data_IF_292005543844
#
_entry.id   IF_292005543844
#
_cell.length_a   1.000
_cell.length_b   1.000
_cell.length_c   1.000
_cell.angle_alpha   90.00
_cell.angle_beta   90.00
_cell.angle_gamma   90.00
#
_symmetry.space_group_name_H-M   'P 1'
#
loop_
_entity.id
_entity.type
_entity.pdbx_description
1 polymer ?
#
# COMPACT_ATOMS: atom_id res chain seq x y z
N UNK A 1 -11.28 -12.75 -22.80
CA UNK A 1 -10.18 -13.35 -22.28
C UNK A 1 -9.79 -12.74 -21.45
N UNK A 2 -9.86 -13.51 -20.22
CA UNK A 2 -10.05 -13.54 -18.98
C UNK A 2 -8.03 -13.06 -18.57
N UNK A 3 -8.48 -11.86 -17.52
CA UNK A 3 -6.55 -11.91 -17.39
C UNK A 3 -5.91 -12.90 -16.10
N UNK A 4 -6.95 -14.04 -15.93
CA UNK A 4 -6.68 -15.09 -15.33
C UNK A 4 -5.60 -16.08 -17.05
N UNK A 5 -5.89 -15.96 -18.28
CA UNK A 5 -5.24 -16.83 -18.64
C UNK A 5 -3.94 -16.47 -19.02
N UNK A 6 -3.50 -15.33 -18.90
CA UNK A 6 -2.32 -14.54 -19.65
C UNK A 6 -1.50 -14.34 -19.24
N UNK A 7 -0.59 -15.36 -18.34
CA UNK A 7 0.72 -15.29 -17.82
C UNK A 7 1.59 -15.93 -18.81
N UNK A 8 1.45 -16.31 -19.77
CA UNK A 8 1.85 -16.49 -21.20
C UNK A 8 1.97 -15.77 -22.28
N UNK A 9 2.81 -14.98 -22.34
CA UNK A 9 4.02 -14.45 -23.50
C UNK A 9 4.50 -12.99 -23.27
N UNK A 10 5.62 -13.00 -22.83
CA UNK A 10 7.14 -12.45 -23.24
C UNK A 10 7.93 -12.69 -21.64
N UNK A 11 9.51 -12.67 -22.25
CA UNK A 11 10.54 -13.16 -21.16
C UNK A 11 10.40 -11.94 -20.16
N UNK A 12 9.86 -11.45 -19.92
CA UNK A 12 9.95 -10.16 -18.75
C UNK A 12 9.60 -11.32 -17.41
N UNK A 13 11.05 -10.31 -16.56
CA UNK A 13 10.50 -11.06 -14.86
C UNK A 13 9.52 -11.05 -14.28
N UNK A 14 8.45 -11.79 -14.04
CA UNK A 14 7.41 -11.60 -13.46
C UNK A 14 7.55 -11.08 -12.02
N UNK A 15 7.35 -9.89 -12.05
CA UNK A 15 7.40 -8.64 -10.44
C UNK A 15 6.12 -8.39 -10.03
N UNK A 16 5.81 -8.02 -8.65
CA UNK A 16 5.34 -7.54 -8.16
C UNK A 16 4.36 -6.44 -8.45
N UNK A 17 5.17 -5.37 -9.02
CA UNK A 17 5.03 -4.25 -10.05
C UNK A 17 4.60 -4.50 -11.65
N UNK A 18 5.04 -5.74 -12.25
CA UNK A 18 4.29 -5.85 -13.56
C UNK A 18 2.75 -6.24 -13.32
N UNK A 19 2.84 -6.96 -12.16
CA UNK A 19 1.34 -7.90 -11.99
C UNK A 19 0.48 -6.16 -11.99
N UNK A 20 0.86 -5.40 -10.73
CA UNK A 20 0.11 -4.31 -10.48
C UNK A 20 -0.75 -3.57 -12.09
N UNK A 21 0.45 -3.06 -12.42
CA UNK A 21 0.73 -2.43 -13.92
C UNK A 21 -0.44 -3.21 -14.87
N UNK A 22 -0.09 -4.78 -15.17
CA UNK A 22 -1.32 -5.25 -16.01
C UNK A 22 -2.56 -5.23 -15.03
N UNK A 23 -2.70 -5.39 -13.93
CA UNK A 23 -4.46 -5.06 -13.67
C UNK A 23 -4.56 -4.00 -14.14
N UNK A 24 -3.75 -3.00 -13.61
CA UNK A 24 -4.91 -1.73 -13.86
C UNK A 24 -4.51 -1.15 -14.72
N UNK A 25 -4.20 -1.46 -16.09
CA UNK A 25 -3.86 -1.41 -17.77
C UNK A 25 -5.19 -2.36 -17.83
N UNK A 26 -5.62 -3.44 -17.04
CA UNK A 26 -6.79 -3.88 -18.02
C UNK A 26 -8.25 -3.30 -16.87
N UNK A 27 -7.83 -2.68 -16.34
CA UNK A 27 -9.24 -2.10 -15.65
C UNK A 27 -9.52 -1.03 -16.10
N UNK A 28 -8.69 -0.11 -16.83
CA UNK A 28 -8.74 0.80 -17.79
C UNK A 28 -8.99 0.96 -18.86
N UNK A 29 -8.57 -0.27 -19.47
CA UNK A 29 -8.65 -0.50 -21.28
C UNK A 29 -10.26 -0.63 -21.40
N UNK A 30 -10.54 -1.88 -20.54
CA UNK A 30 -11.97 -2.42 -20.43
C UNK A 30 -13.06 -1.55 -19.76
N UNK A 31 -12.58 -0.43 -19.26
CA UNK A 31 -13.75 0.46 -18.87
C UNK A 31 -14.21 -0.16 -17.28
N UNK A 32 -13.04 -0.63 -16.71
CA UNK A 32 -14.12 -1.69 -15.18
C UNK A 32 -13.64 -1.12 -14.01
N UNK A 33 -12.57 0.51 -14.26
CA UNK A 33 -12.24 1.21 -13.11
C UNK A 33 -13.19 2.47 -13.19
N UNK A 34 -13.55 1.97 -11.61
CA UNK A 34 -14.01 3.57 -11.29
C UNK A 34 -13.26 4.96 -10.74
N UNK A 35 -13.77 6.27 -10.59
CA UNK A 35 -13.11 7.24 -9.98
C UNK A 35 -12.62 6.73 -8.60
N UNK A 36 -11.37 6.96 -8.32
CA UNK A 36 -10.59 8.32 -8.95
C UNK A 36 -9.77 7.30 -10.06
N UNK A 37 -9.57 7.87 -11.23
CA UNK A 37 -9.08 7.81 -12.59
C UNK A 37 -7.62 8.98 -12.46
N UNK A 38 -6.10 8.03 -13.06
CA UNK A 38 -6.52 6.72 -13.59
C UNK A 38 -5.97 5.87 -12.66
N UNK A 39 -6.00 4.12 -12.29
CA UNK A 39 -6.19 3.58 -10.90
C UNK A 39 -4.77 3.45 -10.68
N UNK A 40 -3.77 3.71 -11.80
CA UNK A 40 -2.31 3.55 -11.68
C UNK A 40 -1.78 3.84 -10.53
N UNK A 41 -1.19 2.95 -9.91
CA UNK A 41 -0.54 3.65 -8.36
C UNK A 41 -1.36 3.39 -7.18
N UNK A 42 -2.42 3.06 -7.30
CA UNK A 42 -3.84 2.93 -6.72
C UNK A 42 -4.47 1.61 -5.99
N UNK A 43 -5.10 1.56 -4.80
CA UNK A 43 -5.68 0.12 -4.89
C UNK A 43 -7.12 0.58 -5.65
N UNK A 44 -7.25 -0.32 -6.83
CA UNK A 44 -8.73 0.20 -7.74
C UNK A 44 -9.82 0.03 -7.40
N UNK A 45 -10.85 1.38 -7.40
CA UNK A 45 -11.96 1.33 -7.53
C UNK A 45 -12.41 1.07 -8.59
N UNK A 46 -13.39 -0.35 -8.78
CA UNK A 46 -13.95 -0.79 -9.50
C UNK A 46 -15.57 -0.85 -9.73
N UNK A 47 -16.17 -1.11 -10.79
CA UNK A 47 -17.24 -1.52 -11.01
C UNK A 47 -17.99 -2.69 -10.44
N UNK A 48 -18.98 -2.31 -9.45
CA UNK A 48 -19.50 -3.29 -8.62
C UNK A 48 -19.16 -3.83 -7.41
N UNK A 49 -18.11 -2.64 -6.58
CA UNK A 49 -17.42 -2.73 -5.62
C UNK A 49 -18.53 -2.75 -4.32
N UNK A 50 -19.46 -2.10 -4.84
CA UNK A 50 -21.36 -2.17 -3.91
C UNK A 50 -21.88 -3.53 -3.85
N UNK A 51 -21.73 -4.40 -4.86
CA UNK A 51 -22.11 -5.51 -4.76
C UNK A 51 -21.35 -6.75 -3.97
N UNK A 52 -20.25 -6.21 -4.31
CA UNK A 52 -19.01 -7.35 -3.35
C UNK A 52 -19.34 -6.79 -1.89
N UNK A 53 -19.48 -5.33 -1.68
CA UNK A 53 -19.74 -5.21 -0.10
C UNK A 53 -20.66 -5.62 0.23
N UNK A 54 -21.68 -5.42 -0.14
CA UNK A 54 -23.18 -6.14 0.06
C UNK A 54 -22.79 -7.77 0.21
N UNK A 55 -22.23 -8.79 -0.57
CA UNK A 55 -21.90 -9.92 -0.42
C UNK A 55 -21.16 -9.79 0.64
N UNK A 56 -20.30 -9.16 1.17
CA UNK A 56 -19.59 -9.45 2.43
C UNK A 56 -19.55 -9.08 3.53
N UNK A 57 -20.92 -8.17 3.48
CA UNK A 57 -22.30 -7.79 4.68
C UNK A 57 -23.05 -8.86 5.19
N UNK A 58 -22.96 -10.22 4.10
CA UNK A 58 -23.62 -11.34 4.21
C UNK A 58 -23.06 -12.49 4.70
N UNK A 59 -21.65 -12.13 4.42
CA UNK A 59 -20.86 -13.31 5.64
C UNK A 59 -20.80 -13.24 7.19
N UNK A 60 -21.11 -14.62 7.42
CA UNK A 60 -21.34 -14.79 9.43
C UNK A 60 -20.01 -13.86 9.94
N UNK A 61 -19.15 -14.11 9.33
CA UNK A 61 -17.66 -13.26 10.07
C UNK A 61 -17.80 -11.77 10.17
N UNK A 62 -18.65 -11.44 8.98
CA UNK A 62 -18.73 -9.43 8.86
C UNK A 62 -20.34 -9.46 9.99
N UNK A 63 -21.24 -10.31 9.72
CA UNK A 63 -22.18 -10.15 10.47
C UNK A 63 -22.05 -10.26 12.42
N UNK A 64 -20.79 -10.95 12.52
CA UNK A 64 -21.14 -11.46 14.03
C UNK A 64 -19.54 -10.33 14.58
N UNK A 65 -18.95 -9.65 13.72
CA UNK A 65 -18.17 -8.63 13.71
C UNK A 65 -18.61 -7.32 14.71
N UNK A 66 -17.57 -6.79 15.78
CA UNK A 66 -18.54 -5.59 16.40
C UNK A 66 -17.36 -4.70 16.16
N UNK A 67 -15.88 -4.60 16.07
CA UNK A 67 -15.00 -4.14 15.97
C UNK A 67 -14.35 -4.54 14.16
N UNK A 68 -13.84 -3.43 13.49
CA UNK A 68 -13.24 -4.04 12.34
C UNK A 68 -12.85 -2.82 11.61
N UNK A 69 -11.09 -3.53 11.25
CA UNK A 69 -10.33 -2.62 10.54
C UNK A 69 -10.75 -2.48 9.05
N UNK A 70 -11.02 -1.24 8.49
CA UNK A 70 -10.91 -1.16 6.82
C UNK A 70 -10.27 0.06 6.02
N UNK A 71 -9.40 -0.29 5.45
CA UNK A 71 -8.71 0.19 4.87
C UNK A 71 -8.97 1.37 3.99
N UNK A 72 -8.86 2.79 4.22
CA UNK A 72 -9.04 4.21 3.67
C UNK A 72 -9.60 4.10 2.37
N UNK A 73 -8.85 3.02 1.16
CA UNK A 73 -9.26 3.33 -0.04
C UNK A 73 -10.59 3.46 -0.28
N UNK A 74 -10.71 4.01 -1.86
CA UNK A 74 -11.73 4.52 -2.47
C UNK A 74 -12.87 2.94 -2.68
N UNK A 75 -12.17 1.76 -2.55
CA UNK A 75 -13.11 0.73 -3.14
C UNK A 75 -13.62 0.54 -1.86
N UNK A 76 -12.90 0.42 -0.80
CA UNK A 76 -13.46 0.28 0.62
C UNK A 76 -14.62 1.29 1.16
N UNK A 77 -14.58 2.33 0.45
CA UNK A 77 -15.98 2.87 1.25
C UNK A 77 -17.60 2.13 1.26
N UNK A 78 -17.77 1.12 0.03
CA UNK A 78 -19.16 0.88 0.31
C UNK A 78 -19.09 -0.58 1.64
N UNK A 79 -18.02 -0.85 1.89
CA UNK A 79 -17.72 -1.84 2.95
C UNK A 79 -18.00 -1.04 4.53
N UNK A 80 -17.26 0.37 4.60
CA UNK A 80 -17.02 0.99 5.77
C UNK A 80 -18.41 1.53 5.96
N UNK A 81 -19.22 1.94 5.00
CA UNK A 81 -20.88 2.54 5.07
C UNK A 81 -21.79 1.49 5.67
N UNK A 82 -21.17 -0.04 5.03
CA UNK A 82 -22.19 -1.15 5.61
C UNK A 82 -22.02 -1.70 6.93
N UNK A 83 -20.48 -1.39 7.61
CA UNK A 83 -20.56 -1.53 8.83
C UNK A 83 -21.07 -0.80 9.81
N UNK A 84 -20.98 0.71 9.36
CA UNK A 84 -21.45 1.76 10.02
C UNK A 84 -22.53 1.93 9.95
N UNK A 85 -23.58 1.34 8.86
CA UNK A 85 -24.96 1.19 9.38
C UNK A 85 -25.43 -0.05 10.00
N UNK A 86 -24.79 -1.23 10.18
CA UNK A 86 -24.87 -2.55 10.85
C UNK A 86 -24.54 -1.87 12.27
N UNK A 87 -24.60 -0.25 12.81
CA UNK A 87 -23.65 -0.09 13.87
C UNK A 87 -22.47 -0.87 14.21
N UNK A 88 -21.77 -0.80 13.58
CA UNK A 88 -20.50 -1.95 13.87
C UNK A 88 -19.29 -0.64 13.98
N UNK A 89 -18.39 -0.70 14.90
CA UNK A 89 -17.39 -0.08 15.28
C UNK A 89 -16.35 -0.36 13.84
N UNK A 90 -15.49 0.86 13.54
CA UNK A 90 -14.75 0.59 12.42
C UNK A 90 -13.33 1.83 12.46
N UNK A 91 -12.20 1.07 12.86
CA UNK A 91 -10.99 1.55 12.90
C UNK A 91 -10.85 1.92 11.40
N UNK A 92 -10.52 2.88 11.14
CA UNK A 92 -9.49 3.59 9.52
C UNK A 92 -8.40 3.51 9.77
N UNK A 93 -7.64 3.52 9.14
CA UNK A 93 -5.65 3.49 9.23
C UNK A 93 -5.48 5.62 8.78
N UNK A 94 -4.89 5.81 9.68
CA UNK A 94 -5.22 7.55 9.42
C UNK A 94 -3.55 7.20 8.31
N UNK A 95 -4.32 7.96 6.71
CA UNK A 95 -2.96 7.35 5.42
C UNK A 95 -1.28 7.74 6.06
N UNK A 96 -1.09 7.23 5.75
CA UNK A 96 0.70 7.06 5.86
C UNK A 96 1.08 7.18 7.47
N UNK A 97 0.66 6.66 8.34
CA UNK A 97 0.57 6.99 9.94
C UNK A 97 1.67 7.46 10.42
N UNK A 98 1.29 9.49 9.44
CA UNK A 98 1.41 10.48 9.92
C UNK A 98 1.44 10.99 10.68
N UNK A 99 -0.11 11.34 11.55
CA UNK A 99 -0.51 11.80 12.54
C UNK A 99 -1.05 11.20 13.94
N UNK A 100 -0.68 9.26 13.63
CA UNK A 100 -1.55 8.67 14.59
C UNK A 100 -1.74 7.34 13.60
N UNK A 101 -1.99 6.27 14.37
CA UNK A 101 -2.18 5.06 13.92
C UNK A 101 -4.14 4.75 13.17
N UNK A 102 -4.77 5.10 13.87
CA UNK A 102 -6.17 5.22 13.36
C UNK A 102 -7.17 6.16 14.01
N UNK A 103 -8.25 5.91 13.28
CA UNK A 103 -9.62 6.84 13.19
C UNK A 103 -10.43 5.61 14.08
N UNK A 104 -11.43 6.16 15.18
CA UNK A 104 -12.33 4.81 15.63
C UNK A 104 -13.77 6.03 15.01
N UNK A 105 -14.31 5.05 14.60
CA UNK A 105 -15.96 5.78 13.93
C UNK A 105 -16.58 4.89 15.12
N UNK A 106 -18.09 5.49 15.75
CA UNK A 106 -18.38 4.67 16.60
C UNK A 106 -19.90 5.12 16.43
N UNK A 107 -20.59 4.78 15.51
CA UNK A 107 -22.05 5.18 14.83
C UNK A 107 -23.24 5.14 15.58
N UNK A 108 -23.08 5.41 17.09
CA UNK A 108 -24.57 5.49 17.59
C UNK A 108 -25.05 6.35 17.95
N UNK A 109 -24.36 7.59 17.47
CA UNK A 109 -25.34 8.56 17.48
C UNK A 109 -25.60 9.27 15.86
N UNK A 110 -24.77 8.85 15.02
CA UNK A 110 -24.67 9.17 13.49
C UNK A 110 -26.28 8.59 13.03
N UNK A 111 -26.60 9.67 12.03
CA UNK A 111 -27.75 9.80 10.90
C UNK A 111 -27.45 9.09 9.70
N UNK A 112 -28.06 8.80 8.89
CA UNK A 112 -27.52 8.25 7.59
C UNK A 112 -26.85 9.15 6.65
N UNK A 113 -26.71 10.65 7.10
CA UNK A 113 -26.13 11.25 6.08
C UNK A 113 -24.49 11.50 6.74
N UNK A 114 -24.94 11.53 8.10
CA UNK A 114 -23.35 10.99 8.98
C UNK A 114 -22.61 9.60 8.38
N UNK A 115 -22.85 8.78 8.51
CA UNK A 115 -23.07 7.43 7.73
C UNK A 115 -22.24 7.64 6.51
N UNK A 116 -23.04 7.97 5.89
CA UNK A 116 -21.93 8.59 4.24
C UNK A 116 -20.81 9.16 4.32
N UNK A 117 -20.68 10.23 5.00
CA UNK A 117 -19.69 11.28 4.92
C UNK A 117 -19.04 10.93 6.00
N UNK A 118 -18.95 9.84 7.09
CA UNK A 118 -18.07 8.91 7.75
C UNK A 118 -17.21 7.70 7.27
N UNK A 119 -18.36 7.80 6.36
CA UNK A 119 -17.08 6.74 5.42
C UNK A 119 -16.17 7.06 4.54
N UNK A 120 -15.87 8.33 4.25
CA UNK A 120 -14.73 8.69 3.38
C UNK A 120 -13.82 9.11 4.67
N UNK A 121 -12.30 9.81 3.79
CA UNK A 121 -11.39 9.80 4.51
C UNK A 121 -11.54 10.89 5.33
N UNK A 122 -12.13 12.09 4.58
CA UNK A 122 -12.44 13.41 5.23
C UNK A 122 -13.52 13.59 6.50
N UNK A 123 -14.88 12.74 6.26
CA UNK A 123 -15.59 12.70 6.95
C UNK A 123 -15.31 12.09 8.24
N UNK A 124 -14.59 10.25 8.02
CA UNK A 124 -13.80 9.63 9.11
C UNK A 124 -12.99 10.95 10.14
N UNK A 125 -12.31 11.86 9.25
CA UNK A 125 -11.51 12.19 10.40
C UNK A 125 -12.00 13.56 10.71
N UNK A 126 -13.44 13.63 10.61
CA UNK A 126 -13.69 15.20 11.31
C UNK A 126 -14.62 14.41 12.68
N UNK A 127 -15.68 13.38 12.11
CA UNK A 127 -16.29 12.36 12.77
C UNK A 127 -15.74 11.08 13.92
N UNK A 128 -14.78 10.73 13.69
CA UNK A 128 -13.96 9.67 14.20
C UNK A 128 -13.02 10.85 15.70
N UNK A 129 -12.73 9.94 16.47
CA UNK A 129 -11.88 10.12 17.46
C UNK A 129 -10.19 9.19 16.85
N UNK A 130 -9.44 10.09 17.11
CA UNK A 130 -7.88 9.28 17.01
C UNK A 130 -7.35 8.16 18.18
N UNK A 131 -7.06 6.86 17.77
CA UNK A 131 -6.46 6.01 18.61
C UNK A 131 -4.75 5.60 17.92
N UNK A 132 -4.03 5.92 19.09
CA UNK A 132 -2.80 5.50 19.08
C UNK A 132 -2.60 3.98 19.90
N UNK A 133 -0.82 3.69 19.99
CA UNK A 133 -0.77 3.00 20.28
C UNK A 133 -1.12 1.92 22.10
N UNK A 134 -0.94 2.91 22.74
CA UNK A 134 -1.59 2.68 24.45
C UNK A 134 -2.78 2.11 24.16
N UNK A 135 -3.77 2.39 23.05
CA UNK A 135 -5.32 1.63 23.08
C UNK A 135 -5.40 0.40 22.98
N UNK A 136 -6.15 -0.05 24.07
CA UNK A 136 -6.69 -1.51 24.53
C UNK A 136 -7.56 -1.68 23.23
N UNK A 137 -7.15 -2.67 22.67
CA UNK A 137 -8.16 -2.71 21.65
C UNK A 137 -8.53 -4.60 21.05
N UNK A 138 -9.43 -4.81 20.71
CA UNK A 138 -9.54 -6.19 19.79
C UNK A 138 -10.50 -6.09 18.73
N UNK A 139 -9.80 -6.54 17.60
CA UNK A 139 -10.12 -6.20 16.21
C UNK A 139 -10.82 -7.70 15.82
N UNK A 140 -12.22 -7.54 15.43
CA UNK A 140 -12.27 -9.20 14.92
C UNK A 140 -12.21 -9.34 13.85
N UNK A 141 -11.77 -8.73 12.61
CA UNK A 141 -11.88 -8.62 11.52
C UNK A 141 -10.68 -7.49 10.42
N UNK A 142 -9.92 -7.69 9.64
CA UNK A 142 -9.57 -7.07 8.73
C UNK A 142 -9.80 -6.84 7.67
N UNK A 143 -9.95 -5.50 6.86
CA UNK A 143 -10.51 -5.51 5.35
C UNK A 143 -9.59 -4.72 5.01
N UNK A 144 -9.06 -4.90 3.84
CA UNK A 144 -7.58 -4.53 3.46
C UNK A 144 -7.72 -4.89 1.42
N UNK A 145 -7.24 -3.54 1.34
CA UNK A 145 -7.35 -3.09 -0.20
C UNK A 145 -6.44 -4.05 -0.97
N UNK A 146 -6.64 -4.22 -2.00
CA UNK A 146 -5.53 -5.18 -3.09
C UNK A 146 -5.87 -4.70 -5.02
N UNK A 147 -4.50 -4.73 -5.19
CA UNK A 147 -4.29 -4.60 -6.38
C UNK A 147 -4.84 -6.12 -7.37
N UNK A 148 -4.16 -7.41 -6.61
CA UNK A 148 -3.92 -9.02 -6.78
C UNK A 148 -4.33 -9.37 -6.01
N UNK A 149 -4.83 -10.53 -6.04
CA UNK A 149 -4.77 -11.81 -4.91
C UNK A 149 -5.12 -13.11 -5.60
N UNK A 150 -4.54 -14.41 -4.82
CA UNK A 150 -4.37 -15.34 -5.42
C UNK A 150 -5.90 -16.30 -4.67
N UNK A 151 -6.04 -17.39 -5.33
CA UNK A 151 -6.47 -18.55 -4.55
C UNK A 151 -6.33 -19.37 -3.28
N UNK A 152 -4.84 -19.01 -3.69
CA UNK A 152 -3.92 -19.63 -2.03
C UNK A 152 -3.82 -18.60 -1.01
N UNK A 153 -4.82 -17.10 -1.45
CA UNK A 153 -4.10 -16.40 -0.66
C UNK A 153 -3.61 -15.40 -0.66
N UNK A 154 -2.25 -15.52 -1.68
CA UNK A 154 -1.20 -14.31 -1.76
C UNK A 154 -1.71 -13.08 -1.87
N UNK A 155 -1.39 -11.39 -1.39
CA UNK A 155 -2.12 -10.37 -1.62
C UNK A 155 -0.45 -9.27 -2.64
N UNK A 156 -1.24 -8.52 -3.63
CA UNK A 156 -0.51 -7.59 -3.89
C UNK A 156 -1.15 -6.33 -3.78
N UNK A 157 -0.68 -5.38 -2.85
CA UNK A 157 -0.97 -4.20 -2.48
C UNK A 157 -0.77 -3.28 -3.45
N UNK A 158 -1.18 -1.80 -3.40
CA UNK A 158 -0.70 -0.59 -4.42
C UNK A 158 1.04 -0.31 -4.64
N UNK A 159 1.92 -1.15 -3.54
CA UNK A 159 3.26 -1.15 -3.28
C UNK A 159 3.58 -0.31 -2.10
N UNK A 160 3.40 1.15 -1.28
CA UNK A 160 3.96 1.05 -0.46
C UNK A 160 4.21 0.69 0.69
N UNK A 161 3.64 -0.71 1.10
CA UNK A 161 3.73 -1.97 2.17
C UNK A 161 2.81 -1.02 3.72
N UNK A 162 1.96 0.29 3.37
CA UNK A 162 1.52 0.23 4.67
C UNK A 162 0.54 -0.66 5.46
N UNK A 163 -0.41 -1.37 4.50
CA UNK A 163 -1.43 -2.36 5.19
C UNK A 163 -0.84 -3.37 5.56
N UNK A 164 0.45 -4.01 5.21
CA UNK A 164 1.47 -5.03 5.85
C UNK A 164 2.20 -4.53 7.26
N UNK A 165 2.43 -3.31 7.40
CA UNK A 165 2.97 -2.39 8.63
C UNK A 165 1.87 -2.18 9.36
N UNK A 166 1.04 -2.09 8.89
CA UNK A 166 -0.31 -1.61 9.87
C UNK A 166 -0.76 -3.20 10.56
N UNK A 167 -0.96 -4.27 9.60
CA UNK A 167 -1.22 -5.50 10.06
C UNK A 167 0.04 -6.16 11.34
N UNK A 168 1.43 -5.67 11.07
CA UNK A 168 2.54 -5.84 11.71
C UNK A 168 1.96 -5.11 12.92
N UNK A 169 2.21 -3.67 13.33
CA UNK A 169 1.67 -2.72 14.55
C UNK A 169 0.54 -3.22 15.15
N UNK A 170 -0.59 -3.98 14.54
CA UNK A 170 -1.48 -4.35 15.32
C UNK A 170 -1.32 -5.96 15.79
N UNK A 171 -0.78 -6.19 15.38
CA UNK A 171 0.17 -8.23 15.98
C UNK A 171 0.63 -7.43 17.31
N UNK A 172 1.87 -6.14 17.28
CA UNK A 172 2.49 -6.05 18.47
C UNK A 172 1.95 -5.60 19.84
N UNK A 173 0.37 -4.50 19.59
CA UNK A 173 -0.04 -4.56 19.84
C UNK A 173 -1.56 -5.29 20.68
N UNK A 174 -1.49 -6.55 20.05
CA UNK A 174 -2.21 -7.33 21.22
C UNK A 174 -3.79 -7.24 20.94
N UNK A 175 -3.95 -6.45 19.49
CA UNK A 175 -5.30 -5.59 19.04
C UNK A 175 -5.77 -7.00 18.17
N UNK A 176 -4.64 -7.76 17.57
CA UNK A 176 -5.31 -9.25 16.42
C UNK A 176 -4.43 -10.11 16.99
N UNK A 177 -4.52 -11.27 16.46
CA UNK A 177 -3.84 -11.99 16.44
C UNK A 177 -3.61 -13.08 15.40
N UNK A 178 -3.27 -14.58 15.40
CA UNK A 178 -3.27 -15.28 14.26
C UNK A 178 -4.74 -15.67 13.39
N UNK A 179 -5.43 -16.13 14.40
CA UNK A 179 -7.12 -16.40 13.84
C UNK A 179 -7.81 -15.51 13.47
N UNK A 180 -7.39 -14.02 13.58
CA UNK A 180 -8.32 -13.13 13.19
C UNK A 180 -8.21 -13.10 11.36
N UNK A 181 -9.38 -13.20 11.42
CA UNK A 181 -9.71 -13.26 9.58
C UNK A 181 -9.62 -11.64 8.61
N UNK A 182 -8.67 -11.98 7.91
CA UNK A 182 -8.27 -10.70 6.78
C UNK A 182 -8.98 -10.94 5.63
N UNK A 183 -9.96 -9.93 5.04
CA UNK A 183 -10.71 -10.11 4.04
C UNK A 183 -10.39 -9.00 3.11
N UNK A 184 -10.46 -9.21 1.86
CA UNK A 184 -10.68 -8.41 0.78
C UNK A 184 -11.64 -8.36 0.18
N UNK A 185 -12.15 -6.97 -0.78
CA UNK A 185 -12.71 -7.17 -1.50
C UNK A 185 -12.42 -6.60 -3.03
N UNK A 186 -12.51 -7.17 -4.28
CA UNK A 186 -12.11 -6.64 -5.21
C UNK A 186 -13.00 -7.18 -6.22
N UNK A 187 -12.70 -6.86 -8.23
CA UNK A 187 -13.03 -6.87 -8.76
C UNK A 187 -12.20 -8.60 -9.28
N UNK A 188 -13.53 -9.32 -9.90
CA UNK A 188 -12.71 -10.16 -10.40
C UNK A 188 -11.57 -11.01 -11.42
N UNK A 189 -11.74 -9.78 -12.04
CA UNK A 189 -10.51 -9.48 -13.14
C UNK A 189 -8.84 -9.75 -12.13
N UNK A 190 -9.09 -9.29 -10.52
CA UNK A 190 -7.96 -9.02 -9.83
C UNK A 190 -7.58 -10.28 -9.18
N UNK A 191 -8.56 -11.39 -9.32
CA UNK A 191 -8.56 -13.02 -8.93
C UNK A 191 -7.45 -13.58 -9.64
N UNK A 192 -6.35 -13.79 -9.66
CA UNK A 192 -5.57 -15.31 -10.33
C UNK A 192 -5.78 -16.26 -9.49
N UNK A 193 -5.20 -17.19 -10.19
CA UNK A 193 -5.55 -18.73 -9.91
C UNK A 193 -4.05 -18.76 -9.00
N UNK A 194 -2.86 -18.14 -9.82
CA UNK A 194 -1.56 -18.71 -8.98
C UNK A 194 -1.61 -16.97 -9.16
N UNK A 195 -0.26 -16.65 -7.77
CA UNK A 195 0.85 -16.04 -7.96
C UNK A 195 1.82 -16.40 -7.35
N UNK A 196 3.13 -16.56 -8.18
CA UNK A 196 4.27 -17.00 -7.50
C UNK A 196 4.44 -16.54 -6.31
N UNK A 197 4.52 -17.98 -5.48
CA UNK A 197 4.97 -17.34 -4.12
C UNK A 197 6.32 -16.75 -3.57
N UNK A 198 7.42 -16.51 -4.63
CA UNK A 198 9.01 -16.01 -4.95
C UNK A 198 8.55 -15.06 -4.79
N UNK A 199 7.19 -14.23 -4.97
CA UNK A 199 7.28 -12.49 -4.87
C UNK A 199 7.31 -12.30 -3.43
N UNK A 200 6.49 -13.19 -2.28
CA UNK A 200 5.87 -12.94 -1.24
C UNK A 200 7.05 -13.47 0.05
N UNK A 201 7.35 -12.60 0.70
CA UNK A 201 8.08 -12.44 2.06
C UNK A 201 7.49 -12.46 3.39
N UNK A 202 7.92 -12.92 4.66
CA UNK A 202 7.65 -13.34 5.93
C UNK A 202 6.65 -11.42 5.84
N UNK A 203 7.16 -10.45 5.36
CA UNK A 203 6.12 -9.03 6.02
C UNK A 203 4.76 -9.36 5.10
N UNK A 204 4.48 -9.92 4.07
CA UNK A 204 3.40 -9.70 3.37
C UNK A 204 1.91 -10.31 3.88
N UNK A 205 1.26 -9.38 4.24
CA UNK A 205 0.02 -10.11 4.42
C UNK A 205 -1.00 -10.84 3.48
N UNK A 206 -1.09 -11.81 3.92
CA UNK A 206 -2.01 -13.13 3.30
C UNK A 206 -3.45 -12.69 3.57
N UNK A 207 -4.79 -13.19 3.05
CA UNK A 207 -6.22 -12.89 2.84
C UNK A 207 -6.93 -14.34 3.05
N UNK A 208 -7.41 -13.99 3.77
CA UNK A 208 -8.33 -15.62 4.03
C UNK A 208 -9.43 -15.72 3.56
N UNK A 209 -10.34 -14.82 2.70
CA UNK A 209 -11.60 -14.56 2.26
C UNK A 209 -11.31 -13.09 1.01
N UNK A 210 -11.55 -13.99 -0.21
CA UNK A 210 -11.73 -12.94 -1.82
C UNK A 210 -13.41 -12.90 -1.65
N UNK A 211 -13.55 -11.36 -1.68
CA UNK A 211 -15.09 -11.05 -2.67
C UNK A 211 -15.11 -10.46 -3.49
N UNK A 212 -15.59 -10.88 -4.61
CA UNK A 212 -15.94 -10.33 -5.49
C UNK A 212 -17.64 -9.64 -6.26
N UNK A 213 -17.84 -9.20 -6.92
CA UNK A 213 -19.26 -9.00 -7.52
C UNK A 213 -20.08 -10.34 -7.58
N UNK A 214 -19.06 -11.26 -8.34
CA UNK A 214 -20.04 -12.50 -8.79
C UNK A 214 -19.87 -13.65 -7.81
N UNK A 215 -18.70 -13.51 -6.40
CA UNK A 215 -18.37 -14.94 -5.96
C UNK A 215 -17.73 -14.82 -4.15
N UNK A 216 -17.49 -15.42 -3.70
CA UNK A 216 -17.32 -15.23 -2.90
C UNK A 216 -16.05 -16.54 -2.56
N UNK A 217 -15.00 -16.34 -2.49
CA UNK A 217 -13.98 -17.28 -2.32
C UNK A 217 -12.93 -17.43 -0.95
N UNK A 218 -13.16 -18.68 -0.36
CA UNK A 218 -12.20 -18.73 0.99
C UNK A 218 -10.83 -19.28 0.44
N UNK A 219 -9.47 -19.06 1.28
CA UNK A 219 -8.46 -18.98 0.63
C UNK A 219 -7.95 -20.41 1.06
N UNK A 220 -6.69 -20.89 0.89
CA UNK A 220 -6.26 -21.99 0.99
C UNK A 220 -5.38 -21.69 1.84
N UNK A 221 -4.70 -20.16 2.46
CA UNK A 221 -3.68 -19.93 3.36
C UNK A 221 -3.41 -20.77 4.46
N UNK A 222 -4.65 -20.34 4.97
CA UNK A 222 -4.87 -21.38 6.49
C UNK A 222 -4.83 -23.12 6.31
N UNK A 223 -5.13 -23.31 5.41
CA UNK A 223 -5.14 -25.03 5.05
C UNK A 223 -4.06 -25.48 4.95
N UNK A 224 -3.21 -24.41 4.54
CA UNK A 224 -1.95 -24.80 4.31
C UNK A 224 -0.45 -24.08 4.91
N UNK A 225 -1.08 -23.59 6.60
CA UNK A 225 -0.46 -23.06 6.94
C UNK A 225 0.48 -22.16 6.96
N UNK A 226 0.45 -21.24 6.04
CA UNK A 226 1.15 -20.42 5.30
C UNK A 226 1.57 -19.17 6.77
N UNK A 227 2.89 -19.23 6.52
CA UNK A 227 2.90 -17.66 7.85
C UNK A 227 2.68 -16.47 7.57
N UNK A 228 2.23 -15.63 8.69
CA UNK A 228 1.82 -14.12 8.50
C UNK A 228 3.06 -13.70 9.07
N UNK A 229 2.95 -12.28 9.12
CA UNK A 229 3.73 -11.63 10.13
C UNK A 229 3.25 -11.55 11.55
N UNK A 230 4.29 -11.44 12.17
CA UNK A 230 4.06 -11.81 14.02
C UNK A 230 4.43 -10.85 14.77
N UNK A 231 5.17 -9.30 13.55
CA UNK A 231 5.20 -7.89 14.44
C UNK A 231 6.53 -7.42 13.49
N UNK A 232 6.70 -6.13 13.92
CA UNK A 232 7.57 -5.38 12.72
C UNK A 232 8.94 -5.82 12.70
N UNK A 233 8.92 -6.22 11.24
CA UNK A 233 10.54 -6.07 11.24
C UNK A 233 11.39 -5.62 10.88
N UNK A 234 12.10 -4.80 11.77
CA UNK A 234 12.97 -3.45 11.38
C UNK A 234 14.03 -3.62 10.05
N UNK A 235 14.29 -4.67 9.41
CA UNK A 235 15.77 -4.99 8.93
C UNK A 235 15.19 -4.48 7.60
N UNK A 236 13.82 -4.37 7.73
CA UNK A 236 13.17 -3.89 6.29
C UNK A 236 12.72 -2.69 6.15
N UNK A 237 12.94 -1.84 7.50
CA UNK A 237 12.18 -0.43 7.33
C UNK A 237 13.50 0.39 7.10
N UNK A 238 13.56 1.21 6.18
CA UNK A 238 14.94 2.17 6.13
C UNK A 238 14.23 3.17 6.95
N UNK A 239 16.01 4.06 7.45
CA UNK A 239 15.71 5.29 8.67
C UNK A 239 14.65 6.54 8.19
N UNK A 240 14.57 6.46 6.82
CA UNK A 240 13.54 7.75 6.49
C UNK A 240 12.05 7.02 6.80
N UNK A 241 11.92 6.02 6.66
CA UNK A 241 10.16 5.42 6.62
C UNK A 241 10.11 5.35 8.08
N UNK A 242 10.77 5.17 9.20
CA UNK A 242 10.87 5.18 10.56
C UNK A 242 10.92 6.82 10.98
N UNK A 243 11.29 8.04 9.94
CA UNK A 243 11.22 9.23 10.74
C UNK A 243 10.28 10.08 10.22
N UNK A 244 10.01 9.11 9.06
CA UNK A 244 8.54 9.85 8.01
C UNK A 244 6.86 9.40 9.07
N UNK A 245 7.14 8.35 10.21
CA UNK A 245 6.06 7.73 10.85
C UNK A 245 6.82 7.43 12.03
N UNK A 246 5.85 8.85 13.19
CA UNK A 246 6.22 9.20 14.27
C UNK A 246 5.99 7.48 15.01
N UNK A 247 4.68 7.01 14.76
CA UNK A 247 4.79 5.74 15.81
C UNK A 247 5.45 4.74 15.41
N UNK A 248 6.32 4.45 14.30
CA UNK A 248 7.76 3.80 14.45
C UNK A 248 8.78 4.01 15.73
N UNK A 249 8.99 5.08 15.81
CA UNK A 249 9.70 5.62 16.55
C UNK A 249 9.30 5.50 18.17
N UNK A 250 7.87 5.37 18.50
CA UNK A 250 7.88 4.70 19.67
C UNK A 250 8.10 3.65 19.65
N UNK A 251 7.39 2.67 19.13
CA UNK A 251 7.42 1.34 18.90
C UNK A 251 9.12 0.81 18.92
N UNK A 252 9.89 1.36 18.19
CA UNK A 252 10.96 1.00 18.41
C UNK A 252 11.76 1.38 19.33
N UNK A 253 11.96 2.48 20.09
CA UNK A 253 12.35 2.66 21.55
C UNK A 253 11.92 1.85 22.85
N UNK A 254 10.31 1.91 22.39
CA UNK A 254 10.01 0.24 23.57
C UNK A 254 10.56 -0.70 23.21
N UNK A 255 10.87 -1.31 22.23
CA UNK A 255 11.76 -2.43 21.91
C UNK A 255 13.01 -2.54 22.29
N UNK A 256 13.57 -1.58 21.75
CA UNK A 256 14.50 -1.74 22.54
C UNK A 256 15.13 -1.14 24.09
N UNK A 257 14.08 -0.12 24.37
CA UNK A 257 14.15 -0.33 26.10
C UNK A 257 13.37 -1.88 26.64
N UNK A 258 13.42 -2.83 26.04
CA UNK A 258 12.79 -4.09 26.38
C UNK A 258 14.54 -5.32 25.66
N UNK A 259 15.34 -4.79 25.69
CA UNK A 259 16.53 -5.28 25.16
C UNK A 259 16.13 -5.75 23.92
N UNK A 260 15.56 -5.50 22.68
CA UNK A 260 15.74 -6.32 21.18
C UNK A 260 16.29 -5.08 20.39
N UNK A 261 16.84 -6.10 19.45
CA UNK A 261 17.70 -5.87 18.39
C UNK A 261 16.69 -4.98 17.45
N UNK A 262 16.89 -3.68 17.16
CA UNK A 262 16.34 -2.97 16.52
C UNK A 262 17.09 -2.21 15.17
N UNK A 263 17.27 -3.51 14.66
CA UNK A 263 18.63 -2.37 13.59
C UNK A 263 17.78 -2.48 12.29
N UNK A 264 17.80 -1.39 11.72
CA UNK A 264 17.03 -0.71 10.52
C UNK A 264 17.98 -1.00 9.11
N UNK A 265 16.93 -1.18 8.11
CA UNK A 265 17.41 -1.67 6.93
C UNK A 265 18.69 -0.21 6.76
N UNK A 266 19.99 -1.40 6.23
CA UNK A 266 21.48 -0.36 5.68
C UNK A 266 20.74 0.11 4.12
N UNK A 267 20.79 1.16 4.23
CA UNK A 267 20.81 1.70 3.05
C UNK A 267 22.40 1.84 1.99
N UNK A 268 22.87 0.94 1.85
CA UNK A 268 23.59 1.21 1.07
C UNK A 268 23.06 1.40 -0.54
N UNK A 269 23.37 2.86 -1.20
CA UNK A 269 23.43 3.29 -2.35
C UNK A 269 24.63 2.81 -3.11
N UNK A 270 24.09 2.14 -4.04
CA UNK A 270 25.06 2.04 -5.37
C UNK A 270 25.53 3.32 -6.07
N UNK A 271 24.68 3.72 -6.18
CA UNK A 271 24.96 5.23 -6.46
C UNK A 271 23.78 6.77 -5.95
N UNK A 272 24.90 7.88 -6.04
CA UNK A 272 23.82 8.55 -5.96
C UNK A 272 23.76 9.94 -6.70
N UNK A 273 22.99 10.41 -7.78
CA UNK A 273 22.66 11.65 -8.78
C UNK A 273 22.61 12.83 -8.29
N UNK A 274 23.29 14.05 -8.14
CA UNK A 274 22.41 15.44 -7.71
C UNK A 274 21.93 15.91 -8.89
N UNK A 275 20.89 15.80 -9.14
CA UNK A 275 19.70 16.87 -10.29
C UNK A 275 19.43 18.74 -9.48
N UNK A 276 20.50 19.28 -10.69
CA UNK A 276 19.82 20.82 -10.26
C UNK A 276 19.53 21.85 -11.34
N UNK A 277 19.49 23.10 -11.40
CA UNK A 277 18.49 23.47 -12.37
C UNK A 277 17.34 23.31 -12.25
N UNK A 278 16.38 23.09 -11.08
CA UNK A 278 15.31 22.83 -10.71
C UNK A 278 14.34 24.17 -10.58
N UNK A 279 13.41 24.31 -11.50
CA UNK A 279 12.68 26.12 -10.80
C UNK A 279 11.94 25.60 -9.61
N UNK A 280 12.30 26.71 -8.32
CA UNK A 280 12.33 26.82 -6.89
C UNK A 280 10.71 26.29 -7.09
N UNK A 281 9.64 26.35 -7.77
CA UNK A 281 8.25 26.49 -7.34
C UNK A 281 7.68 25.02 -7.85
N UNK A 282 8.58 24.27 -8.59
CA UNK A 282 8.40 22.93 -8.78
C UNK A 282 8.16 21.95 -7.76
N UNK A 283 7.12 20.88 -7.39
CA UNK A 283 6.76 20.38 -6.47
C UNK A 283 7.58 19.07 -6.85
N UNK A 284 7.73 17.94 -5.71
CA UNK A 284 8.65 16.77 -5.80
C UNK A 284 7.60 15.93 -7.06
N UNK A 285 6.39 16.05 -6.74
CA UNK A 285 5.79 15.34 -7.53
C UNK A 285 5.70 14.86 -8.87
N UNK A 286 5.93 16.03 -9.43
CA UNK A 286 6.10 17.27 -10.70
C UNK A 286 7.50 16.24 -11.39
N UNK A 287 8.60 16.24 -10.22
CA UNK A 287 9.85 15.59 -10.76
C UNK A 287 9.62 14.03 -11.20
N UNK A 288 8.65 13.78 -9.98
CA UNK A 288 8.78 12.27 -10.03
C UNK A 288 7.92 11.26 -11.04
N UNK A 289 6.85 12.73 -11.62
CA UNK A 289 6.04 12.22 -13.40
C UNK A 289 6.90 12.44 -14.50
N UNK A 290 7.93 13.16 -14.41
CA UNK A 290 8.96 13.54 -15.17
C UNK A 290 9.93 12.04 -15.56
N UNK A 291 10.50 11.90 -14.12
CA UNK A 291 11.63 10.60 -14.22
C UNK A 291 10.74 9.50 -15.17
N UNK A 292 9.64 9.18 -14.12
CA UNK A 292 8.84 8.15 -14.09
C UNK A 292 8.41 7.67 -16.02
N UNK A 293 8.09 9.34 -16.48
CA UNK A 293 7.77 8.93 -17.76
C UNK A 293 8.95 9.14 -18.81
N UNK A 294 10.15 8.95 -18.50
CA UNK A 294 11.03 8.87 -19.24
C UNK A 294 12.28 7.49 -18.74
N UNK A 295 11.48 6.75 -18.12
CA UNK A 295 12.07 5.67 -17.58
C UNK A 295 12.95 5.39 -16.69
N UNK A 296 12.81 6.93 -15.64
CA UNK A 296 14.22 6.69 -14.89
C UNK A 296 13.44 6.62 -13.34
N UNK A 297 13.64 5.84 -12.74
CA UNK A 297 13.37 5.18 -11.19
C UNK A 297 14.50 5.00 -10.20
N UNK A 298 14.83 6.19 -9.75
CA UNK A 298 15.57 6.12 -8.66
C UNK A 298 14.56 5.50 -7.26
N UNK A 299 15.55 4.10 -6.81
CA UNK A 299 15.34 3.79 -4.95
C UNK A 299 14.72 4.89 -4.10
N UNK A 300 15.15 5.90 -3.98
CA UNK A 300 14.64 7.35 -3.60
C UNK A 300 15.48 8.56 -3.38
N UNK A 301 14.51 9.54 -3.93
CA UNK A 301 14.84 11.04 -4.01
C UNK A 301 14.94 11.88 -2.70
N UNK A 302 15.77 12.30 -2.47
CA UNK A 302 16.29 13.22 -1.69
C UNK A 302 15.85 14.72 -2.25
N UNK A 303 14.96 15.43 -1.85
CA UNK A 303 14.12 16.99 -2.58
C UNK A 303 15.16 17.75 -1.60
N UNK A 304 15.18 18.90 -2.43
CA UNK A 304 15.74 20.43 -2.28
C UNK A 304 15.41 21.25 -3.30
N UNK A 305 14.22 21.10 -3.84
CA UNK A 305 13.08 21.95 -4.40
C UNK A 305 13.47 23.63 -3.71
N UNK A 306 13.36 23.99 -2.89
CA UNK A 306 13.56 25.24 -2.55
C UNK A 306 15.06 26.12 -2.66
N UNK A 307 16.20 24.50 -2.88
CA UNK A 307 17.56 25.14 -3.16
C UNK A 307 17.32 24.69 -4.90
N UNK A 308 16.75 24.76 -5.26
CA UNK A 308 16.61 24.13 -6.71
C UNK A 308 17.59 22.54 -7.28
N UNK A 309 17.63 21.71 -6.45
CA UNK A 309 18.17 19.99 -6.89
C UNK A 309 17.08 19.62 -5.90
N UNK A 310 17.24 17.91 -6.28
CA UNK A 310 17.57 16.95 -5.58
C UNK A 310 18.28 15.91 -6.05
N UNK A 311 18.74 15.08 -4.59
CA UNK A 311 19.51 13.62 -5.12
C UNK A 311 18.90 12.64 -5.22
N UNK A 312 18.95 11.90 -6.57
CA UNK A 312 18.40 10.10 -7.32
C UNK A 312 19.28 9.24 -6.58
N UNK A 313 19.09 8.50 -5.54
CA UNK A 313 19.54 7.59 -5.37
C UNK A 313 19.06 6.61 -5.41
N UNK A 314 20.39 5.59 -6.06
CA UNK A 314 19.98 3.69 -6.38
C UNK A 314 20.95 2.97 -5.55
N UNK A 315 19.73 1.96 -4.98
CA UNK A 315 20.43 1.09 -4.17
C UNK A 315 20.82 -0.78 -5.06
N UNK A 316 21.61 -1.26 -4.33
CA UNK A 316 21.78 -2.50 -5.46
C UNK A 316 21.14 -3.50 -5.49
N UNK A 317 20.06 -3.57 -4.93
CA UNK A 317 18.78 -4.41 -5.39
C UNK A 317 18.22 -3.87 -6.65
N UNK A 318 17.86 -2.57 -7.42
CA UNK A 318 16.97 -2.29 -8.45
C UNK A 318 18.31 -2.88 -9.30
N UNK A 319 19.63 -3.34 -9.40
CA UNK A 319 20.57 -4.36 -10.32
C UNK A 319 20.38 -5.81 -10.50
N UNK A 320 19.34 -6.54 -9.85
CA UNK A 320 18.75 -7.22 -10.62
C UNK A 320 17.95 -7.72 -11.32
N UNK A 321 17.46 -6.40 -11.77
CA UNK A 321 16.13 -6.57 -12.71
C UNK A 321 16.49 -5.83 -13.75
N UNK A 322 17.25 -5.21 -14.08
CA UNK A 322 17.70 -4.36 -15.47
C UNK A 322 19.52 -4.44 -15.49
N UNK A 323 19.83 -4.82 -16.59
CA UNK A 323 21.56 -4.11 -16.81
C UNK A 323 21.99 -3.73 -16.08
N UNK A 324 23.21 -3.77 -15.18
CA UNK A 324 23.50 -2.84 -14.65
C UNK A 324 23.69 -1.34 -15.29
N UNK A 325 23.28 -0.47 -14.07
CA UNK A 325 22.44 0.54 -14.33
C UNK A 325 23.97 1.88 -15.34
N UNK A 326 23.28 1.74 -16.38
CA UNK A 326 24.34 2.59 -17.20
C UNK A 326 24.03 3.91 -17.10
N UNK A 327 25.26 4.40 -15.91
CA UNK A 327 25.47 5.47 -15.41
C UNK A 327 25.37 6.89 -17.40
N UNK A 328 25.82 6.52 -18.16
CA UNK A 328 26.27 6.96 -18.96
C UNK A 328 24.56 7.49 -20.01
N UNK A 329 23.65 6.22 -19.68
CA UNK A 329 22.83 6.49 -20.59
C UNK A 329 21.25 7.23 -19.81
N UNK A 330 21.57 6.79 -17.92
CA UNK A 330 20.87 7.53 -17.04
C UNK A 330 21.15 9.28 -17.52
N UNK A 331 22.34 9.77 -16.68
CA UNK A 331 23.04 11.02 -17.13
C UNK A 331 22.73 11.35 -18.47
N UNK A 332 23.01 10.80 -19.54
CA UNK A 332 22.15 11.36 -20.67
C UNK A 332 21.17 11.93 -20.99
N UNK A 333 19.64 10.81 -20.66
CA UNK A 333 18.49 11.15 -20.78
C UNK A 333 18.21 12.61 -19.55
N UNK A 334 18.43 11.97 -18.20
CA UNK A 334 18.41 13.38 -17.12
C UNK A 334 18.81 14.52 -18.04
N UNK A 335 20.00 14.76 -18.87
CA UNK A 335 20.46 15.82 -19.31
C UNK A 335 19.34 16.49 -20.46
N UNK A 336 18.68 15.59 -20.87
CA UNK A 336 17.60 16.15 -22.07
C UNK A 336 16.37 16.37 -21.06
N UNK A 337 16.34 16.69 -20.31
CA UNK A 337 14.92 16.95 -19.35
C UNK A 337 14.52 18.35 -19.26
N UNK A 338 13.88 18.72 -19.40
CA UNK A 338 13.13 20.25 -18.83
C UNK A 338 11.92 19.73 -17.89
N UNK A 339 11.61 21.42 -17.06
CA UNK A 339 10.91 21.56 -16.26
C UNK A 339 10.39 22.83 -16.82
N UNK A 340 9.51 22.82 -17.29
CA UNK A 340 8.73 24.43 -18.07
C UNK A 340 10.07 24.73 -18.62
N UNK A 341 10.73 25.76 -18.57
CA UNK A 341 11.54 26.67 -19.36
C UNK A 341 13.43 25.93 -19.18
N UNK A 342 13.63 25.27 -17.85
CA UNK A 342 14.54 24.93 -17.15
C UNK A 342 15.29 23.55 -17.64
N UNK A 343 16.64 23.29 -18.14
CA UNK A 343 16.75 22.05 -18.59
C UNK A 343 17.70 21.70 -17.12
N UNK A 344 17.09 20.40 -17.02
CA UNK A 344 18.25 19.94 -15.82
C UNK A 344 19.56 19.44 -16.27
N UNK A 345 20.12 19.93 -14.87
CA UNK A 345 21.64 19.66 -15.10
C UNK A 345 21.90 18.27 -14.24
N UNK A 346 23.20 17.86 -14.00
CA UNK A 346 23.26 16.06 -13.38
C UNK A 346 24.79 16.64 -13.13
N UNK A 347 25.10 16.65 -11.70
CA UNK A 347 26.35 16.80 -11.02
C UNK A 347 26.71 15.28 -10.69
N UNK A 348 27.43 14.76 -11.10
CA UNK A 348 27.99 12.85 -10.62
C UNK A 348 29.19 13.44 -10.27
N UNK A 349 28.53 13.75 -8.57
CA UNK A 349 29.98 14.32 -7.71
C UNK A 349 28.78 13.05 -6.82
N UNK A 350 29.90 11.59 -5.89
CA UNK A 350 29.85 10.68 -5.52
C UNK A 350 29.37 11.75 -3.86
N UNK A 351 28.12 11.78 -3.93
CA UNK A 351 27.90 12.21 -2.42
C UNK A 351 27.30 11.45 -1.55
N UNK A 352 28.60 10.93 -0.42
CA UNK A 352 28.56 9.66 0.11
C UNK A 352 27.57 9.94 1.21
#
# INVERSE_FOLDING_TARGET
>A
MDLCCSLNNTLEHITKESIRKQVWDYLEKHNLALFPRPVHGRIPNFKGCEAAAQKLADLEVFRNAKCIKISPDKPQEPVRRQALQLRKEVLMPIPRLRSGLFVRLTPHSFTNDDIKYASTINGAKELGRPVGLDAVLTIDILILGSVAVSSQGFRIGKGEGFADLEYAILMEMGAINESTPVITTVHDCQVFEDLPQKLFKEHDTLVDIIVTPTRVIHTTARTNNLPRPHGVIWNLLTPKQVADMPILQILRKKHISNGEVCTLKSISYQLSLRITNIPKTTRVRELKDLLASNGIKPSSITWHGAAGSAILHYDESHGQNTHQINMDNICSVLNTLKIGSNQLRVNSENVS
#
